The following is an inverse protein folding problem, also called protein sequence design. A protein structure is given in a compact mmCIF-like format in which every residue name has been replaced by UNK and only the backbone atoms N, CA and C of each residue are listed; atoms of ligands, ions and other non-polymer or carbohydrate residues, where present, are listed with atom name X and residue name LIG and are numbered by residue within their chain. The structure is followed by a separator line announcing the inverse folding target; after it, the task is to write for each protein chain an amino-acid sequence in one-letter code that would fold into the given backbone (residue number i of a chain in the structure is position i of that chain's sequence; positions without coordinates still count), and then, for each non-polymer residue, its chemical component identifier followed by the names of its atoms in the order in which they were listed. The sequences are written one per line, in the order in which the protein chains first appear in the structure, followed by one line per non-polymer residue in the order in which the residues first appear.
data_IF_867902107995
#
_entry.id   IF_867902107995
#
_cell.length_a   1.000
_cell.length_b   1.000
_cell.length_c   1.000
_cell.angle_alpha   90.00
_cell.angle_beta   90.00
_cell.angle_gamma   90.00
#
_symmetry.space_group_name_H-M   'P 1'
#
loop_
_entity.id
_entity.type
_entity.pdbx_description
1 polymer ?
#
# COMPACT_ATOMS: atom_id res chain seq x y z
N UNK A 1 32.13 8.49 23.05
CA UNK A 1 31.54 9.38 22.46
C UNK A 1 29.91 9.55 23.33
N UNK A 2 29.05 10.47 22.77
CA UNK A 2 27.86 10.34 23.24
C UNK A 2 26.59 9.63 22.84
N UNK A 3 26.76 9.45 21.05
CA UNK A 3 25.98 8.35 21.11
C UNK A 3 26.73 6.86 21.25
N UNK A 4 28.11 6.46 21.64
CA UNK A 4 28.16 5.32 22.24
C UNK A 4 27.55 5.15 23.70
N UNK A 5 27.51 6.17 24.53
CA UNK A 5 26.51 6.36 25.76
C UNK A 5 24.89 6.38 25.90
N UNK A 6 24.40 6.37 24.63
CA UNK A 6 23.22 6.75 24.54
C UNK A 6 22.77 4.83 23.74
N UNK A 7 23.54 4.71 22.78
CA UNK A 7 23.80 3.10 21.92
C UNK A 7 23.36 1.65 23.48
N UNK A 8 24.39 2.23 24.54
CA UNK A 8 24.57 1.50 25.35
C UNK A 8 23.66 1.54 26.60
N UNK A 9 23.06 2.64 26.99
CA UNK A 9 21.90 3.14 27.62
C UNK A 9 20.59 2.42 26.82
N UNK A 10 20.36 2.55 25.74
CA UNK A 10 19.14 1.93 25.37
C UNK A 10 19.16 0.39 24.95
N UNK A 11 20.30 0.07 24.84
CA UNK A 11 20.66 -1.70 25.02
C UNK A 11 20.42 -2.06 26.36
N UNK A 12 20.87 -1.59 26.97
CA UNK A 12 20.47 -2.21 28.79
C UNK A 12 19.19 -2.19 28.93
N UNK A 13 18.16 -1.33 28.32
CA UNK A 13 16.43 -1.53 28.06
C UNK A 13 16.09 -2.41 27.08
N UNK A 14 16.72 -3.50 26.07
CA UNK A 14 16.49 -4.40 25.34
C UNK A 14 16.10 -3.40 24.22
N UNK A 15 16.52 -2.63 24.13
CA UNK A 15 15.59 -1.85 22.67
C UNK A 15 17.17 -0.72 22.41
N UNK A 16 16.30 0.10 21.04
CA UNK A 16 17.38 0.67 20.52
C UNK A 16 16.53 2.23 19.98
N UNK A 17 17.34 3.48 19.63
CA UNK A 17 16.69 4.43 19.42
C UNK A 17 15.43 4.19 18.07
N UNK A 18 15.39 3.77 16.91
CA UNK A 18 14.96 3.38 16.15
C UNK A 18 13.35 2.37 17.02
N UNK A 19 13.65 1.46 17.41
CA UNK A 19 12.56 0.39 17.78
C UNK A 19 11.82 1.55 18.58
N UNK A 20 12.14 2.65 19.72
CA UNK A 20 11.35 3.18 20.71
C UNK A 20 10.95 4.23 19.61
N UNK A 21 11.09 4.92 18.05
CA UNK A 21 10.61 6.03 17.64
C UNK A 21 9.76 4.87 16.81
N UNK A 22 10.20 3.56 16.23
CA UNK A 22 8.74 3.01 15.61
C UNK A 22 7.19 2.39 16.13
N UNK A 23 7.86 2.13 18.05
CA UNK A 23 6.92 1.70 19.20
C UNK A 23 6.05 3.02 19.42
N UNK A 24 6.67 3.85 19.24
CA UNK A 24 5.93 4.96 19.74
C UNK A 24 4.90 5.70 18.59
N UNK A 25 5.18 5.42 17.82
CA UNK A 25 4.32 5.74 16.39
C UNK A 25 3.66 4.99 16.24
N UNK A 26 4.12 3.58 15.81
CA UNK A 26 2.98 2.28 15.32
C UNK A 26 1.63 1.97 16.54
N UNK A 27 2.37 1.92 17.96
CA UNK A 27 1.25 1.43 18.74
C UNK A 27 -0.14 2.67 18.85
N UNK A 28 0.24 3.67 18.48
CA UNK A 28 -1.09 4.58 18.86
C UNK A 28 -1.90 4.46 17.08
N UNK A 29 -0.86 4.12 15.88
CA UNK A 29 -2.31 4.29 14.86
C UNK A 29 -2.38 2.84 14.69
N UNK A 30 -1.71 1.80 15.31
CA UNK A 30 -2.07 0.30 15.04
C UNK A 30 -3.35 0.18 15.81
N UNK A 31 -3.75 1.18 16.96
CA UNK A 31 -5.19 1.31 17.94
C UNK A 31 -6.12 1.56 16.90
N UNK A 32 -5.62 2.42 15.73
CA UNK A 32 -7.03 2.96 15.26
C UNK A 32 -7.38 2.29 13.86
N UNK A 33 -6.49 0.81 14.02
CA UNK A 33 -7.44 -0.24 13.12
C UNK A 33 -7.57 0.34 12.07
N UNK A 34 -8.67 -0.12 11.24
CA UNK A 34 -9.12 0.22 9.96
C UNK A 34 -8.69 1.38 9.08
N UNK A 35 -8.63 2.12 10.10
CA UNK A 35 -8.30 3.79 9.72
C UNK A 35 -7.19 4.04 9.26
N UNK A 36 -6.46 3.50 9.71
CA UNK A 36 -4.85 3.50 9.25
C UNK A 36 -4.62 3.24 7.71
N UNK A 37 -5.16 2.03 6.83
CA UNK A 37 -5.22 1.81 5.78
C UNK A 37 -6.11 2.39 4.98
N UNK A 38 -7.04 3.37 5.33
CA UNK A 38 -7.55 4.15 4.42
C UNK A 38 -6.85 5.04 4.45
N UNK A 39 -6.08 5.68 5.34
CA UNK A 39 -5.37 6.76 5.48
C UNK A 39 -3.97 6.56 4.80
N UNK A 40 -3.47 5.77 4.67
CA UNK A 40 -2.10 4.86 3.73
C UNK A 40 -2.41 5.19 2.37
N UNK A 41 -3.54 4.87 2.07
CA UNK A 41 -4.25 4.40 0.30
C UNK A 41 -4.61 6.01 -0.21
N UNK A 42 -5.15 6.95 0.66
CA UNK A 42 -5.76 8.19 0.01
C UNK A 42 -4.24 8.88 0.48
N UNK A 43 -3.05 9.33 1.37
CA UNK A 43 -2.09 9.85 1.46
C UNK A 43 -0.79 9.38 0.36
N UNK A 44 -1.04 7.99 0.14
CA UNK A 44 -0.13 7.32 -0.89
C UNK A 44 -0.41 7.98 -2.26
N UNK A 45 -1.91 8.19 -2.78
CA UNK A 45 -2.17 8.42 -3.88
C UNK A 45 -1.91 10.07 -3.88
N UNK A 46 -2.31 10.84 -2.76
CA UNK A 46 -1.75 12.47 -2.66
C UNK A 46 -0.53 12.55 -2.63
N UNK A 47 0.62 11.80 -2.50
CA UNK A 47 1.97 12.32 -2.55
C UNK A 47 2.72 12.01 -3.84
N UNK A 48 2.05 10.49 -4.64
CA UNK A 48 2.13 10.61 -5.91
C UNK A 48 1.80 11.29 -6.58
N UNK A 49 0.45 11.87 -6.40
CA UNK A 49 -0.14 13.39 -7.56
C UNK A 49 0.83 14.54 -7.38
N UNK A 50 1.97 15.15 -6.11
CA UNK A 50 2.01 15.96 -5.75
C UNK A 50 3.99 15.54 -6.60
N UNK A 51 3.97 14.38 -6.87
CA UNK A 51 4.98 14.07 -7.56
C UNK A 51 6.17 13.01 -6.29
N UNK A 52 6.23 13.08 -5.28
CA UNK A 52 6.26 12.68 -3.83
C UNK A 52 6.07 10.81 -4.47
N UNK A 53 7.03 9.99 -4.24
CA UNK A 53 6.88 8.62 -4.12
C UNK A 53 6.37 8.50 -2.52
N UNK A 54 5.06 7.98 -2.69
CA UNK A 54 3.91 7.79 -1.68
C UNK A 54 4.30 6.58 -0.52
N UNK A 55 4.67 5.74 -1.36
CA UNK A 55 5.66 4.47 -0.25
C UNK A 55 6.32 4.48 0.41
N UNK A 56 7.51 5.32 -0.47
CA UNK A 56 8.87 5.49 0.08
C UNK A 56 8.55 6.53 1.54
N UNK A 57 7.71 7.50 1.23
CA UNK A 57 7.46 8.71 1.95
C UNK A 57 6.55 7.95 3.65
N UNK A 58 5.89 6.80 3.17
CA UNK A 58 5.27 6.14 3.83
C UNK A 58 5.57 4.94 4.74
N UNK A 59 7.05 4.94 4.47
CA UNK A 59 7.51 3.56 5.00
C UNK A 59 7.45 3.13 6.27
N UNK A 60 7.27 4.37 7.27
CA UNK A 60 6.90 4.51 8.60
C UNK A 60 5.95 3.60 9.55
N UNK A 61 4.77 3.61 8.38
CA UNK A 61 3.60 3.08 8.61
C UNK A 61 3.49 1.63 7.89
N UNK A 62 4.24 1.62 6.57
CA UNK A 62 4.14 0.26 6.54
C UNK A 62 5.16 -1.15 7.27
N UNK A 63 6.29 -0.21 7.48
CA UNK A 63 7.35 -1.57 8.34
C UNK A 63 6.60 -1.32 10.12
N UNK A 64 6.15 -0.16 10.47
CA UNK A 64 5.76 -0.50 11.58
C UNK A 64 4.02 -0.94 12.44
N UNK A 65 3.39 -1.18 11.10
CA UNK A 65 1.75 -1.47 11.23
C UNK A 65 1.57 -2.75 10.04
N UNK A 66 2.06 -2.23 9.09
CA UNK A 66 1.31 -3.24 8.09
C UNK A 66 2.50 -4.01 7.71
N UNK A 67 3.61 -4.65 7.62
CA UNK A 67 4.16 -5.83 7.85
C UNK A 67 4.54 -6.40 8.74
N UNK A 68 4.07 -5.93 10.07
CA UNK A 68 3.75 -6.80 11.39
C UNK A 68 2.43 -7.46 11.23
N UNK A 69 1.26 -6.53 11.07
CA UNK A 69 -0.32 -7.34 10.20
C UNK A 69 0.12 -8.30 9.48
N UNK A 70 0.93 -8.39 8.18
CA UNK A 70 1.24 -9.56 7.23
C UNK A 70 2.04 -10.28 7.80
N UNK A 71 3.27 -10.41 9.06
CA UNK A 71 3.24 -11.26 9.63
C UNK A 71 2.70 -12.02 10.65
N UNK A 72 2.01 -11.31 11.71
CA UNK A 72 0.83 -11.92 12.29
C UNK A 72 -0.19 -12.79 11.68
N UNK A 73 -0.56 -12.24 9.94
CA UNK A 73 -1.41 -13.53 9.04
C UNK A 73 -0.59 -14.64 8.38
N UNK A 74 0.61 -14.55 8.52
CA UNK A 74 1.51 -15.60 8.25
C UNK A 74 1.68 -16.81 9.03
N UNK A 75 1.71 -16.42 10.85
CA UNK A 75 2.04 -16.88 12.19
C UNK A 75 0.80 -17.63 12.15
N UNK A 76 -0.75 -16.76 11.82
CA UNK A 76 -2.12 -17.60 12.17
C UNK A 76 -2.11 -18.67 11.05
N UNK A 77 -1.53 -18.42 9.32
CA UNK A 77 -1.84 -19.62 8.48
C UNK A 77 -0.92 -20.85 8.99
N UNK A 78 0.57 -20.41 9.55
CA UNK A 78 1.42 -21.21 9.82
C UNK A 78 0.57 -22.34 11.15
N UNK A 79 0.21 -21.63 11.43
CA UNK A 79 -0.01 -22.32 13.43
C UNK A 79 -1.62 -23.16 12.97
N UNK A 80 -2.40 -22.70 12.08
CA UNK A 80 -3.70 -23.46 11.96
C UNK A 80 -3.26 -24.10 10.82
N UNK A 81 -2.42 -24.19 9.46
CA UNK A 81 -2.31 -25.05 8.36
C UNK A 81 -3.14 -24.38 7.65
N UNK A 82 -4.65 -23.64 7.72
CA UNK A 82 -5.15 -22.81 6.45
C UNK A 82 -6.02 -21.64 7.04
N UNK A 83 -6.44 -21.05 6.27
CA UNK A 83 -7.09 -19.56 6.63
C UNK A 83 -8.61 -20.22 7.35
N UNK A 84 -9.09 -21.45 6.81
CA UNK A 84 -10.44 -21.87 7.13
C UNK A 84 -10.34 -22.37 8.96
N UNK A 85 -9.44 -23.13 9.07
CA UNK A 85 -8.98 -23.42 9.99
C UNK A 85 -8.42 -22.54 11.24
N UNK A 86 -8.29 -20.84 10.96
CA UNK A 86 -7.74 -19.93 11.73
C UNK A 86 -9.46 -19.20 12.07
N UNK A 87 -9.84 -19.41 10.87
CA UNK A 87 -11.13 -18.58 11.29
C UNK A 87 -12.54 -19.82 12.32
N UNK A 88 -12.22 -20.96 11.76
CA UNK A 88 -13.56 -21.72 12.58
C UNK A 88 -12.51 -21.62 14.02
N UNK A 89 -11.58 -21.41 14.09
CA UNK A 89 -11.02 -21.40 15.98
C UNK A 89 -11.14 -20.09 16.66
N UNK A 90 -11.79 -18.88 15.78
CA UNK A 90 -12.05 -17.59 15.99
C UNK A 90 -10.83 -16.99 15.68
N UNK A 91 -9.97 -16.50 15.22
CA UNK A 91 -8.80 -15.85 14.50
C UNK A 91 -9.72 -15.22 13.16
N UNK A 92 -9.30 -13.79 13.79
CA UNK A 92 -9.02 -12.94 12.36
C UNK A 92 -7.79 -12.33 11.91
N UNK A 93 -7.80 -12.25 10.82
CA UNK A 93 -6.85 -11.86 9.98
C UNK A 93 -7.04 -10.29 9.66
N UNK A 94 -5.78 -9.63 9.51
CA UNK A 94 -5.91 -7.95 9.24
C UNK A 94 -5.90 -7.93 7.46
N UNK A 95 -6.52 -7.02 7.25
CA UNK A 95 -7.00 -6.49 5.98
C UNK A 95 -6.14 -5.53 5.44
N UNK A 96 -5.66 -5.02 5.91
CA UNK A 96 -4.48 -3.83 5.57
C UNK A 96 -2.82 -4.25 5.63
N UNK A 97 -2.95 -5.94 5.00
CA UNK A 97 -1.62 -6.31 5.57
C UNK A 97 -1.36 -5.74 4.47
N UNK A 98 0.08 -5.50 4.23
CA UNK A 98 0.79 -5.10 2.97
C UNK A 98 0.57 -5.97 1.65
N UNK A 99 0.31 -7.64 1.88
CA UNK A 99 0.40 -8.67 1.06
C UNK A 99 -1.46 -8.10 0.07
N UNK A 100 -1.93 -7.62 0.89
CA UNK A 100 -3.24 -6.85 0.45
C UNK A 100 -3.23 -6.18 -0.11
N UNK A 101 -2.45 -5.17 0.65
CA UNK A 101 -2.27 -3.67 -0.11
C UNK A 101 -2.00 -3.66 -1.98
N UNK A 102 -0.73 -4.63 -2.29
CA UNK A 102 -0.03 -4.90 -3.26
C UNK A 102 -0.81 -5.85 -3.97
N UNK A 103 -1.60 -6.52 -3.81
CA UNK A 103 -1.83 -7.83 -4.53
C UNK A 103 -3.77 -6.96 -5.34
N UNK A 104 -4.07 -6.34 -4.28
CA UNK A 104 -5.77 -6.05 -4.81
C UNK A 104 -5.91 -4.26 -4.75
N UNK A 105 -4.91 -3.50 -4.29
CA UNK A 105 -5.63 -2.04 -4.01
C UNK A 105 -4.59 -1.57 -4.63
N UNK A 106 -3.30 -1.42 -4.74
CA UNK A 106 -2.50 -0.87 -5.50
C UNK A 106 -2.05 -1.60 -7.05
N UNK A 107 -2.61 -2.75 -7.39
CA UNK A 107 -3.09 -3.36 -8.52
C UNK A 107 -2.93 -2.99 -9.58
N UNK A 108 -1.41 -2.86 -10.86
CA UNK A 108 -1.77 -1.91 -11.36
C UNK A 108 -0.70 -0.47 -11.10
N UNK A 109 -0.57 -0.15 -9.82
CA UNK A 109 0.54 1.20 -9.60
C UNK A 109 -0.10 2.05 -9.01
N UNK A 110 0.38 3.18 -8.24
CA UNK A 110 -0.60 4.37 -7.51
C UNK A 110 -1.00 5.20 -8.64
N UNK A 111 -2.90 5.19 -7.96
CA UNK A 111 -3.30 5.79 -9.45
C UNK A 111 -4.26 4.81 -10.50
N UNK A 112 -3.61 3.34 -9.97
CA UNK A 112 -4.28 2.52 -10.89
C UNK A 112 -3.52 2.65 -12.50
N UNK A 113 -2.55 3.15 -12.98
CA UNK A 113 -1.76 3.64 -14.08
C UNK A 113 -1.88 2.36 -15.01
N UNK A 114 -1.95 1.36 -14.99
CA UNK A 114 -1.91 0.20 -15.54
C UNK A 114 -2.80 0.08 -16.05
N UNK A 115 -4.37 0.31 -16.05
CA UNK A 115 -5.48 0.67 -16.24
C UNK A 115 -5.83 1.96 -16.88
N UNK A 116 -4.85 2.77 -16.63
CA UNK A 116 -5.26 4.13 -17.60
C UNK A 116 -4.64 3.63 -18.74
N UNK A 117 -3.19 3.10 -18.86
CA UNK A 117 -2.88 2.86 -19.86
C UNK A 117 -3.97 2.07 -21.23
N UNK A 118 -4.70 1.10 -20.40
CA UNK A 118 -5.22 0.01 -21.13
C UNK A 118 -6.80 1.06 -21.40
N UNK A 119 -7.08 2.22 -20.87
CA UNK A 119 -7.99 3.29 -21.56
C UNK A 119 -7.66 4.21 -22.04
N UNK A 120 -6.35 4.29 -22.20
CA UNK A 120 -5.67 5.53 -23.65
C UNK A 120 -5.10 4.50 -24.88
N UNK A 121 -5.19 2.81 -24.60
CA UNK A 121 -5.46 2.22 -25.84
C UNK A 121 -6.61 2.01 -26.58
N UNK A 122 -7.80 1.51 -26.11
CA UNK A 122 -9.20 1.24 -25.66
C UNK A 122 -9.99 2.75 -26.71
N UNK A 123 -9.93 3.94 -25.63
CA UNK A 123 -10.84 5.24 -26.08
C UNK A 123 -9.70 6.65 -26.68
N UNK A 124 -8.53 6.29 -26.11
CA UNK A 124 -7.40 7.87 -26.47
C UNK A 124 -7.51 7.73 -28.28
N UNK A 125 -7.73 9.18 -28.73
CA UNK A 125 -7.78 9.01 -30.36
C UNK A 125 -6.41 10.14 -30.38
N UNK A 126 -5.83 10.79 -29.50
CA UNK A 126 -4.63 11.09 -29.68
C UNK A 126 -3.35 10.27 -29.67
N UNK A 127 -2.63 10.46 -30.50
CA UNK A 127 -1.52 9.90 -31.36
C UNK A 127 -0.44 10.18 -29.63
N UNK A 128 -0.39 11.32 -29.01
CA UNK A 128 0.73 11.54 -28.34
C UNK A 128 0.70 10.70 -26.88
N UNK A 129 -0.82 10.68 -26.05
CA UNK A 129 -1.05 9.81 -24.93
C UNK A 129 -1.02 8.08 -25.53
N UNK A 130 -1.47 7.72 -26.67
CA UNK A 130 -1.24 6.55 -27.42
C UNK A 130 0.30 6.17 -26.80
N UNK A 131 1.57 6.76 -27.53
CA UNK A 131 2.86 7.40 -27.79
C UNK A 131 3.42 6.78 -26.02
N UNK A 132 2.84 7.22 -25.50
CA UNK A 132 3.27 7.47 -24.20
C UNK A 132 2.64 6.30 -23.54
N UNK A 133 1.49 5.77 -23.77
CA UNK A 133 1.26 4.83 -22.99
C UNK A 133 1.81 3.37 -23.80
N UNK A 134 2.00 3.46 -24.93
CA UNK A 134 3.15 2.12 -25.51
C UNK A 134 4.26 2.41 -24.94
N UNK A 135 4.61 3.30 -24.47
CA UNK A 135 6.39 3.55 -23.75
C UNK A 135 6.46 3.30 -22.70
N UNK A 136 5.14 3.00 -22.02
CA UNK A 136 4.99 2.90 -20.17
C UNK A 136 4.61 1.77 -19.83
N UNK A 137 3.73 0.90 -21.07
CA UNK A 137 3.22 0.06 -20.80
C UNK A 137 4.53 -1.41 -20.32
N UNK A 138 5.57 -1.57 -20.88
CA UNK A 138 5.97 -2.36 -20.17
C UNK A 138 6.94 -2.18 -18.48
N UNK A 139 6.91 -1.24 -18.04
CA UNK A 139 7.14 -0.84 -16.61
C UNK A 139 5.98 -0.78 -15.62
N UNK A 140 4.43 -0.57 -16.25
CA UNK A 140 3.63 -0.46 -16.47
C UNK A 140 2.88 -1.70 -15.57
N UNK A 141 2.78 -2.92 -16.01
CA UNK A 141 3.13 -4.31 -15.68
C UNK A 141 3.88 -4.56 -14.61
N UNK A 142 5.21 -4.29 -14.03
CA UNK A 142 5.41 -4.49 -13.06
C UNK A 142 5.08 -2.92 -11.94
N UNK A 143 4.04 -2.56 -11.92
CA UNK A 143 3.55 -1.50 -11.13
C UNK A 143 4.58 -0.44 -10.81
N UNK A 144 5.49 -0.20 -12.12
CA UNK A 144 6.57 1.07 -12.23
C UNK A 144 5.93 2.14 -13.08
N UNK A 145 5.52 3.21 -12.05
CA UNK A 145 4.13 4.11 -12.61
C UNK A 145 4.96 5.43 -13.06
N UNK A 146 6.00 5.82 -13.08
CA UNK A 146 6.59 6.82 -13.27
C UNK A 146 6.77 7.29 -14.78
N UNK A 147 7.03 6.23 -15.74
CA UNK A 147 7.11 6.86 -17.62
C UNK A 147 5.32 7.38 -17.64
N UNK A 148 4.41 6.80 -17.29
CA UNK A 148 2.93 7.11 -17.46
C UNK A 148 2.41 8.40 -16.54
N UNK A 149 3.27 8.72 -15.65
CA UNK A 149 2.87 9.60 -14.31
C UNK A 149 3.68 11.06 -15.04
N UNK A 150 5.11 10.79 -15.40
CA UNK A 150 5.35 12.10 -16.17
C UNK A 150 5.76 12.06 -17.56
N UNK A 151 5.31 10.99 -18.29
CA UNK A 151 4.76 11.05 -19.81
C UNK A 151 3.34 11.50 -19.99
N UNK A 152 2.51 11.41 -19.37
CA UNK A 152 1.36 12.45 -19.07
C UNK A 152 1.22 13.43 -18.23
N UNK A 153 1.14 14.42 -18.45
CA UNK A 153 0.91 15.85 -17.46
C UNK A 153 -0.25 15.29 -16.39
N UNK A 154 0.27 13.95 -15.53
CA UNK A 154 -1.27 13.03 -14.52
C UNK A 154 -0.64 14.37 -13.39
N UNK A 155 0.72 14.64 -12.69
CA UNK A 155 1.34 15.22 -11.60
C UNK A 155 0.95 16.34 -11.57
N UNK A 156 0.13 17.33 -10.58
CA UNK A 156 -0.18 18.79 -10.50
C UNK A 156 -1.49 18.97 -11.15
N UNK A 157 -2.13 18.01 -11.79
CA UNK A 157 -3.13 18.07 -12.93
C UNK A 157 -4.44 18.55 -12.28
N UNK A 158 -5.25 19.90 -12.46
CA UNK A 158 -6.48 19.45 -11.79
C UNK A 158 -7.26 18.83 -12.25
N UNK A 159 -7.03 18.40 -13.50
CA UNK A 159 -8.69 17.47 -14.28
C UNK A 159 -8.42 15.97 -13.87
N UNK A 160 -7.19 16.05 -13.61
CA UNK A 160 -6.63 14.62 -13.08
C UNK A 160 -6.60 13.95 -11.63
N UNK A 161 -6.80 15.27 -10.94
CA UNK A 161 -6.68 14.97 -9.44
C UNK A 161 -7.81 13.91 -8.53
N UNK A 162 -9.24 14.26 -8.77
CA UNK A 162 -10.27 13.32 -8.36
C UNK A 162 -9.88 12.11 -9.15
N UNK A 163 -10.06 11.53 -9.99
CA UNK A 163 -9.65 10.50 -10.56
C UNK A 163 -8.85 9.48 -10.05
N UNK A 164 -7.46 10.53 -9.89
CA UNK A 164 -6.01 9.83 -9.47
C UNK A 164 -6.14 9.54 -8.51
N UNK A 165 -6.80 10.46 -7.41
CA UNK A 165 -6.88 10.24 -5.86
C UNK A 165 -7.57 9.08 -5.23
N UNK A 166 -8.86 9.35 -6.15
CA UNK A 166 -10.14 8.53 -5.33
C UNK A 166 -9.79 7.27 -5.96
N UNK A 167 -9.27 6.44 -7.19
CA UNK A 167 -9.12 5.52 -7.71
C UNK A 167 -8.89 4.23 -7.01
N UNK A 168 -7.67 4.44 -5.73
CA UNK A 168 -7.45 3.34 -5.30
C UNK A 168 -8.28 3.40 -3.72
N UNK A 169 -8.59 4.38 -3.30
CA UNK A 169 -10.09 3.89 -2.08
C UNK A 169 -11.21 3.87 -2.73
N UNK A 170 -11.43 4.17 -3.74
CA UNK A 170 -12.48 3.05 -4.81
C UNK A 170 -11.93 1.55 -4.90
N UNK A 171 -10.87 1.18 -5.43
CA UNK A 171 -10.30 -0.36 -4.82
C UNK A 171 -10.39 -1.08 -3.77
N UNK A 172 -9.57 0.05 -3.13
CA UNK A 172 -9.91 -0.71 -1.34
C UNK A 172 -11.05 -1.23 -0.96
N UNK A 173 -11.97 -0.39 -1.33
CA UNK A 173 -13.43 -0.44 -0.84
C UNK A 173 -14.19 -1.57 -1.58
N UNK A 174 -13.74 -1.88 -3.30
CA UNK A 174 -14.71 -2.89 -3.79
C UNK A 174 -13.44 -4.34 -3.01
N UNK A 175 -12.47 -4.04 -3.00
CA UNK A 175 -11.56 -5.33 -1.80
C UNK A 175 -11.77 -5.49 -0.60
N UNK A 176 -12.11 -4.72 -0.09
CA UNK A 176 -13.18 -4.75 1.05
C UNK A 176 -14.47 -5.59 1.24
N UNK A 177 -14.98 -5.22 0.72
CA UNK A 177 -16.16 -5.62 0.23
C UNK A 177 -16.21 -7.21 -0.47
N UNK A 178 -15.40 -7.68 -1.03
CA UNK A 178 -14.95 -8.62 -1.70
C UNK A 178 -14.71 -9.42 -0.42
N UNK A 179 -13.49 -9.26 0.21
CA UNK A 179 -13.18 -9.72 1.78
C UNK A 179 -13.92 -10.14 2.25
N UNK A 180 -15.07 -9.00 2.89
CA UNK A 180 -16.09 -9.43 3.83
C UNK A 180 -17.19 -10.46 2.92
N UNK A 181 -17.41 -10.39 1.93
CA UNK A 181 -18.14 -11.57 1.19
C UNK A 181 -17.55 -12.47 1.10
N UNK A 182 -16.47 -12.79 1.43
CA UNK A 182 -15.33 -14.51 1.27
C UNK A 182 -15.40 -14.84 0.13
N UNK A 183 -15.54 -13.55 -0.97
CA UNK A 183 -14.73 -13.95 -2.25
C UNK A 183 -13.38 -13.84 -2.33
N UNK A 184 -12.86 -13.12 -1.81
CA UNK A 184 -11.40 -13.30 -1.23
C UNK A 184 -10.51 -13.57 -0.24
N UNK A 185 -9.79 -14.26 0.11
CA UNK A 185 -9.27 -14.98 1.03
C UNK A 185 -8.34 -14.37 1.87
N UNK A 186 -7.88 -13.77 3.36
CA UNK A 186 -6.53 -12.98 3.50
C UNK A 186 -5.46 -13.54 3.19
N UNK A 187 -4.38 -12.31 2.63
CA UNK A 187 -3.16 -12.93 1.92
C UNK A 187 -2.24 -13.17 3.11
N UNK A 188 -1.45 -14.54 2.60
CA UNK A 188 -0.64 -14.89 4.08
C UNK A 188 0.62 -15.52 3.37
N UNK A 189 0.85 -14.86 2.43
CA UNK A 189 2.34 -15.13 1.23
C UNK A 189 3.21 -13.85 1.25
#
# INVERSE_FOLDING_TARGET
SIFGIISWALASYGSNFHQIIMDSISTPLAAMGSVVGWAYVIFNSLLWFFGVHGSLALTALDNGIMTPWALENIALYNQYGSVDAAIEAGKQFHFWANPMLDSYILLGGSGATLGLIIAIFIASRRADHRQVAKLALPSGIFQINEPILFGLPIIMNPVMFIPFVLVQPILAAITLAAYSLGIIPPVTN
#
